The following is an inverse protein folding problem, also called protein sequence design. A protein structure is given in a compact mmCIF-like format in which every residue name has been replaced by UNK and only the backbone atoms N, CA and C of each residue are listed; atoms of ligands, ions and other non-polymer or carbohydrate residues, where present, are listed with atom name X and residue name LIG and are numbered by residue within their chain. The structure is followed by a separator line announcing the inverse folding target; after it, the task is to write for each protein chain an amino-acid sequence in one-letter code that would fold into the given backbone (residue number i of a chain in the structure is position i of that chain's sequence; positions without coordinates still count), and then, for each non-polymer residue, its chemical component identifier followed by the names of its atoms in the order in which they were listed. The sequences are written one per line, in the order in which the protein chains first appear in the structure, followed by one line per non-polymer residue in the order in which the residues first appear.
data_IF_780963162625
#
_entry.id   IF_780963162625
#
_cell.length_a   1.000
_cell.length_b   1.000
_cell.length_c   1.000
_cell.angle_alpha   90.00
_cell.angle_beta   90.00
_cell.angle_gamma   90.00
#
_symmetry.space_group_name_H-M   'P 1'
#
loop_
_entity.id
_entity.type
_entity.pdbx_description
1 polymer ?
#
# COMPACT_ATOMS: atom_id res chain seq x y z
N UNK A 1 -4.91 8.34 -6.11
CA UNK A 1 -4.99 7.33 -6.01
C UNK A 1 -6.62 6.15 -5.78
N UNK A 2 -6.68 5.22 -6.30
CA UNK A 2 -8.00 4.75 -5.71
C UNK A 2 -8.11 4.16 -4.51
N UNK A 3 -9.08 4.36 -3.61
CA UNK A 3 -9.04 3.66 -2.02
C UNK A 3 -8.53 2.39 -1.85
N UNK A 4 -8.59 1.23 -2.69
CA UNK A 4 -8.73 0.13 -2.42
C UNK A 4 -6.83 -0.13 -3.02
N UNK A 5 -6.06 0.67 -3.24
CA UNK A 5 -4.50 0.49 -3.49
C UNK A 5 -4.14 1.33 -2.60
N UNK A 6 -5.18 2.12 -2.28
CA UNK A 6 -4.23 3.04 -0.97
C UNK A 6 -4.00 1.95 0.29
N UNK A 7 -5.05 1.42 0.89
CA UNK A 7 -5.15 0.09 1.69
C UNK A 7 -4.53 -0.78 1.40
N UNK A 8 -4.27 -1.78 0.26
CA UNK A 8 -3.57 -2.46 0.13
C UNK A 8 -1.64 -1.76 0.41
N UNK A 9 -2.00 -0.63 -0.54
CA UNK A 9 0.16 -0.53 0.24
C UNK A 9 -0.22 0.12 1.83
N UNK A 10 -1.36 0.31 2.12
CA UNK A 10 -1.15 0.67 3.94
C UNK A 10 -0.67 -0.36 4.62
N UNK A 11 -1.74 -1.73 4.24
CA UNK A 11 -1.57 -3.09 5.04
C UNK A 11 0.29 -4.10 4.33
N UNK A 12 0.46 -3.41 3.13
CA UNK A 12 1.74 -4.06 2.69
C UNK A 12 3.06 -3.31 3.51
N UNK A 13 3.28 -2.11 3.53
CA UNK A 13 3.83 -1.52 4.25
C UNK A 13 3.89 -1.89 6.11
N UNK A 14 2.47 -1.92 6.77
CA UNK A 14 2.77 -2.74 7.87
C UNK A 14 2.84 -3.96 8.19
N UNK A 15 2.86 -4.80 6.87
CA UNK A 15 3.53 -6.28 6.99
C UNK A 15 5.22 -6.02 6.94
N UNK A 16 5.54 -5.14 5.97
CA UNK A 16 6.96 -4.98 5.84
C UNK A 16 7.45 -5.13 7.41
N UNK A 17 7.15 -3.94 7.96
CA UNK A 17 7.70 -3.15 9.27
C UNK A 17 7.46 -4.08 10.58
N UNK A 18 5.78 -5.52 10.15
CA UNK A 18 6.09 -5.74 11.22
C UNK A 18 6.19 -7.69 11.14
N UNK A 19 7.45 -7.71 10.03
CA UNK A 19 7.24 -9.03 9.76
C UNK A 19 6.05 -9.91 9.26
N UNK A 20 5.15 -9.60 8.90
CA UNK A 20 3.68 -10.05 8.43
C UNK A 20 3.02 -10.22 9.58
N UNK A 21 2.76 -9.75 10.57
CA UNK A 21 2.43 -9.84 11.94
C UNK A 21 1.16 -8.95 11.56
N UNK A 22 0.59 -8.44 11.60
CA UNK A 22 -0.16 -7.54 11.10
C UNK A 22 -1.04 -8.36 9.47
N UNK A 23 -2.32 -8.50 9.78
CA UNK A 23 -3.70 -9.54 9.05
C UNK A 23 -4.28 -8.34 8.49
N UNK A 24 -4.73 -7.23 9.27
CA UNK A 24 -5.41 -6.64 8.03
C UNK A 24 -5.31 -5.04 8.66
N UNK A 25 -5.92 -4.28 7.77
CA UNK A 25 -6.07 -2.57 8.54
C UNK A 25 -7.62 -2.11 8.06
N UNK A 26 -7.86 -0.95 9.15
CA UNK A 26 -8.87 -0.32 8.94
C UNK A 26 -8.56 1.23 8.26
N UNK A 27 -9.64 1.27 7.25
CA UNK A 27 -9.64 2.27 6.41
C UNK A 27 -10.71 3.42 7.55
N UNK A 28 -10.08 4.08 7.65
CA UNK A 28 -11.18 5.33 8.23
C UNK A 28 -11.48 5.92 7.49
N UNK A 29 -10.89 6.34 6.12
CA UNK A 29 -12.35 7.05 5.37
C UNK A 29 -13.05 6.22 4.82
N UNK A 30 -13.07 5.34 4.89
CA UNK A 30 -14.11 3.82 4.49
C UNK A 30 -14.87 4.01 5.76
N UNK A 31 -14.52 4.10 6.91
CA UNK A 31 -15.06 3.18 8.32
C UNK A 31 -15.14 1.77 7.97
N UNK A 32 -13.92 1.02 7.44
CA UNK A 32 -14.31 -0.25 7.36
C UNK A 32 -12.75 -1.01 7.40
N UNK A 33 -12.82 -2.72 7.30
CA UNK A 33 -11.29 -3.27 7.25
C UNK A 33 -11.45 -3.86 5.08
N UNK A 34 -11.03 -3.35 4.73
CA UNK A 34 -11.07 -4.39 3.40
C UNK A 34 -10.49 -5.83 3.44
N UNK A 35 -11.40 -5.85 2.62
CA UNK A 35 -10.82 -7.64 2.48
C UNK A 35 -9.84 -8.03 1.92
N UNK A 36 -8.66 -7.61 2.32
CA UNK A 36 -7.17 -7.99 1.63
C UNK A 36 -6.17 -8.57 2.67
N UNK A 37 -5.95 -10.01 1.97
CA UNK A 37 -4.94 -10.65 2.70
C UNK A 37 -3.54 -11.48 1.51
N UNK A 38 -2.48 -11.36 2.65
CA UNK A 38 -1.42 -12.21 1.63
C UNK A 38 -0.03 -11.89 2.42
N UNK A 39 0.82 -12.02 2.01
CA UNK A 39 2.06 -12.23 2.46
C UNK A 39 3.29 -11.21 1.61
N UNK A 40 3.75 -10.73 2.39
CA UNK A 40 4.88 -9.36 2.21
C UNK A 40 6.09 -9.65 2.52
N UNK A 41 7.38 -9.28 2.01
CA UNK A 41 8.68 -9.96 2.83
C UNK A 41 9.51 -8.48 1.92
N UNK A 42 10.95 -8.83 2.31
CA UNK A 42 11.56 -8.28 1.76
C UNK A 42 12.01 -8.01 0.06
N UNK A 43 11.68 -9.08 -0.12
CA UNK A 43 11.68 -9.33 -2.39
C UNK A 43 10.50 -9.10 -2.69
N UNK A 44 9.38 -9.21 -1.83
CA UNK A 44 8.18 -9.83 -2.66
C UNK A 44 7.36 -8.83 -1.87
N UNK A 45 5.81 -8.18 -2.96
CA UNK A 45 4.68 -8.41 -2.09
C UNK A 45 3.82 -9.14 -2.81
N UNK A 46 2.86 -9.90 -2.18
CA UNK A 46 1.78 -10.94 -2.65
C UNK A 46 0.41 -10.11 -2.00
N UNK A 47 -0.30 -9.55 -2.03
CA UNK A 47 -1.76 -9.34 -1.77
C UNK A 47 -2.65 -9.67 -2.68
N UNK A 48 -4.14 -10.28 -2.42
CA UNK A 48 -5.13 -10.29 -3.06
C UNK A 48 -5.87 -9.78 -2.32
N UNK A 49 -6.72 -9.27 -2.95
CA UNK A 49 -8.12 -8.21 -2.69
C UNK A 49 -9.61 -8.90 -3.16
N UNK A 50 -9.86 -9.45 -2.34
CA UNK A 50 -10.63 -10.53 -2.46
C UNK A 50 -12.41 -9.27 -2.43
N UNK A 51 -12.38 -8.14 -2.14
CA UNK A 51 -13.74 -7.51 -2.33
C UNK A 51 -13.84 -7.13 -3.87
N UNK A 52 -12.50 -7.04 -4.70
CA UNK A 52 -12.29 -6.78 -6.18
C UNK A 52 -12.19 -8.04 -6.96
N UNK A 53 -12.07 -9.42 -6.56
CA UNK A 53 -11.17 -10.51 -7.20
C UNK A 53 -10.24 -10.49 -7.73
N UNK A 54 -8.87 -9.61 -7.83
CA UNK A 54 -7.82 -8.89 -8.09
C UNK A 54 -6.90 -9.23 -6.94
N UNK A 55 -5.24 -9.28 -7.95
CA UNK A 55 -3.83 -9.44 -7.28
C UNK A 55 -3.47 -8.08 -7.34
N UNK A 56 -2.78 -7.69 -5.69
CA UNK A 56 -1.96 -6.35 -5.69
C UNK A 56 -0.51 -6.90 -5.25
N UNK A 57 0.65 -6.93 -6.35
CA UNK A 57 1.87 -7.78 -5.97
C UNK A 57 2.91 -7.34 -7.09
N UNK A 58 4.18 -7.99 -7.02
CA UNK A 58 5.39 -7.02 -7.43
C UNK A 58 6.16 -7.63 -6.43
N UNK A 59 7.47 -7.10 -6.88
CA UNK A 59 8.84 -7.75 -6.38
C UNK A 59 9.93 -6.43 -6.47
N UNK A 60 10.79 -6.20 -5.30
CA UNK A 60 11.63 -5.87 -5.22
C UNK A 60 12.90 -5.55 -6.11
N UNK A 61 13.06 -4.59 -7.04
CA UNK A 61 14.40 -4.77 -8.11
C UNK A 61 15.20 -4.26 -7.64
N UNK A 62 15.80 -4.20 -6.35
CA UNK A 62 17.52 -3.65 -5.77
C UNK A 62 16.97 -2.21 -5.12
N UNK A 63 16.02 -1.27 -5.56
CA UNK A 63 15.49 0.10 -5.07
C UNK A 63 14.71 0.09 -4.65
N UNK A 64 13.45 -0.29 -5.40
CA UNK A 64 11.97 -0.16 -4.73
C UNK A 64 11.27 -1.42 -4.98
N UNK A 65 9.98 -1.31 -4.48
CA UNK A 65 9.13 -2.71 -5.10
C UNK A 65 8.47 -1.79 -6.19
N UNK A 66 8.64 -2.34 -7.58
CA UNK A 66 7.90 -2.38 -8.70
C UNK A 66 6.38 -3.67 -8.47
N UNK A 67 5.03 -2.60 -8.29
CA UNK A 67 3.55 -3.06 -8.31
C UNK A 67 2.59 -3.21 -9.37
N UNK A 68 1.81 -4.23 -9.12
CA UNK A 68 0.87 -3.87 -10.43
C UNK A 68 -0.35 -4.02 -9.36
N UNK A 69 -1.40 -3.56 -9.93
CA UNK A 69 -2.65 -3.56 -9.40
C UNK A 69 -3.77 -4.34 -10.40
N UNK A 70 -4.32 -5.57 -10.54
CA UNK A 70 -4.64 -6.42 -11.72
C UNK A 70 -6.29 -6.25 -11.89
N UNK A 71 -6.70 -4.96 -10.68
CA UNK A 71 -8.35 -4.70 -11.03
C UNK A 71 -8.11 -3.82 -12.05
N UNK A 72 -7.06 -3.13 -12.34
CA UNK A 72 -6.53 -1.53 -13.03
C UNK A 72 -5.74 -1.49 -13.64
N UNK A 73 -5.50 -2.62 -13.79
CA UNK A 73 -3.83 -2.19 -15.29
C UNK A 73 -3.07 -1.40 -14.63
N UNK A 74 -2.97 -1.00 -13.42
CA UNK A 74 -1.85 0.10 -13.02
C UNK A 74 -0.44 -0.64 -12.53
N UNK A 75 0.51 0.48 -12.60
CA UNK A 75 1.74 0.02 -12.09
C UNK A 75 1.70 1.41 -11.00
N UNK A 76 2.32 0.74 -9.92
CA UNK A 76 2.96 1.31 -8.80
C UNK A 76 4.25 1.40 -8.01
N UNK A 77 5.34 2.30 -8.12
CA UNK A 77 6.31 2.29 -7.53
C UNK A 77 6.51 2.61 -5.74
N UNK A 78 6.96 1.62 -4.94
CA UNK A 78 6.65 1.84 -3.38
C UNK A 78 8.17 1.74 -2.65
N UNK A 79 9.08 3.03 -2.44
CA UNK A 79 10.63 2.58 -2.29
C UNK A 79 10.21 3.37 -0.43
N UNK A 80 11.10 2.72 0.08
CA UNK A 80 11.43 2.89 1.84
C UNK A 80 12.24 4.56 1.79
N UNK A 81 12.06 5.01 2.44
CA UNK A 81 13.42 6.39 2.90
C UNK A 81 13.99 6.13 4.19
N UNK A 82 13.44 5.58 5.06
CA UNK A 82 13.90 5.40 6.20
C UNK A 82 12.89 5.66 7.09
N UNK A 83 13.10 5.62 8.58
CA UNK A 83 12.37 6.59 9.86
C UNK A 83 11.09 5.94 9.41
N UNK A 84 10.82 4.98 9.29
CA UNK A 84 9.20 4.85 9.19
C UNK A 84 8.38 5.33 8.05
N UNK A 85 9.13 5.78 7.12
CA UNK A 85 8.41 6.37 5.79
C UNK A 85 8.67 5.72 4.56
N UNK A 86 7.74 6.24 3.64
CA UNK A 86 8.06 5.34 2.33
C UNK A 86 7.59 6.60 1.27
N UNK A 87 7.88 6.35 0.18
CA UNK A 87 7.18 6.98 -0.93
C UNK A 87 7.12 6.60 -2.39
N UNK A 88 6.00 6.47 -3.04
CA UNK A 88 6.17 6.02 -4.62
C UNK A 88 5.16 6.83 -5.29
N UNK A 89 5.36 6.23 -6.78
CA UNK A 89 5.00 6.48 -7.62
C UNK A 89 3.59 5.93 -7.94
N UNK A 90 1.92 6.58 -8.27
CA UNK A 90 1.13 6.02 -8.82
C UNK A 90 1.50 5.88 -11.11
N UNK A 91 1.56 4.97 -11.48
CA UNK A 91 1.67 5.81 -12.91
C UNK A 91 0.05 5.59 -13.21
N UNK A 92 -0.70 5.25 -12.95
CA UNK A 92 -1.93 5.68 -13.43
C UNK A 92 -2.64 6.45 -13.58
N UNK A 93 -2.22 7.47 -12.43
CA UNK A 93 -2.61 9.19 -12.18
C UNK A 93 -1.63 9.82 -12.49
N UNK A 94 -0.29 9.25 -12.68
CA UNK A 94 0.84 9.99 -12.73
C UNK A 94 1.37 11.03 -11.82
N UNK A 95 0.36 10.90 -10.43
CA UNK A 95 1.02 11.24 -9.18
C UNK A 95 1.71 10.86 -8.08
N UNK A 96 2.55 11.39 -7.02
CA UNK A 96 3.06 10.75 -6.18
C UNK A 96 2.32 10.54 -5.02
N UNK A 97 2.82 9.89 -4.16
CA UNK A 97 2.09 9.41 -2.32
C UNK A 97 3.60 9.28 -1.56
N UNK A 98 2.67 9.58 -0.43
CA UNK A 98 4.03 9.32 1.00
C UNK A 98 3.14 8.67 2.17
N UNK A 99 3.67 8.20 2.50
CA UNK A 99 3.20 7.08 3.85
C UNK A 99 4.13 7.01 5.14
N UNK A 100 3.69 7.73 5.82
CA UNK A 100 4.44 7.32 7.55
C UNK A 100 3.76 7.19 8.34
N UNK A 101 4.48 5.90 8.47
CA UNK A 101 3.74 5.02 9.91
C UNK A 101 3.95 5.87 10.99
N UNK A 102 3.13 5.65 12.41
CA UNK A 102 2.52 6.15 13.49
C UNK A 102 1.78 5.33 13.95
N UNK A 103 2.94 5.11 14.98
CA UNK A 103 2.77 3.36 15.89
C UNK A 103 2.25 2.99 15.17
N UNK A 104 1.22 2.00 15.61
CA UNK A 104 0.61 0.75 14.84
C UNK A 104 -0.10 1.10 13.60
N UNK A 105 -0.82 2.38 13.40
CA UNK A 105 -1.33 3.10 12.16
C UNK A 105 -0.07 3.70 10.81
N UNK A 106 -0.92 4.04 9.74
CA UNK A 106 -0.03 4.76 8.85
C UNK A 106 -0.79 6.10 8.51
N UNK A 107 -0.24 7.04 8.33
CA UNK A 107 -0.77 8.29 7.43
C UNK A 107 -0.43 8.28 6.24
N UNK A 108 -1.31 8.36 4.86
CA UNK A 108 -0.89 8.26 3.58
C UNK A 108 -1.48 9.73 2.89
N UNK A 109 -0.74 10.08 2.47
CA UNK A 109 -0.33 11.48 1.81
C UNK A 109 -0.81 11.32 0.37
N UNK A 110 -1.96 11.71 -0.48
CA UNK A 110 -1.90 11.16 -2.34
C UNK A 110 -2.33 12.20 -2.80
N UNK A 111 -1.13 12.85 -3.34
CA UNK A 111 -1.04 13.79 -4.18
C UNK A 111 -1.74 14.45 -5.51
N UNK A 112 -2.53 13.40 -5.53
CA UNK A 112 -3.29 13.12 -6.80
C UNK A 112 -4.79 14.22 -5.71
N UNK A 113 -4.80 13.51 -4.94
CA UNK A 113 -6.38 14.60 -4.04
C UNK A 113 -5.97 15.10 -3.54
N UNK A 114 -4.69 15.33 -3.50
CA UNK A 114 -4.46 16.62 -1.95
C UNK A 114 -4.70 16.22 -0.68
N UNK A 115 -4.92 15.13 -0.28
CA UNK A 115 -5.14 14.64 1.03
C UNK A 115 -4.83 13.58 1.62
N UNK A 116 -5.16 13.68 2.86
CA UNK A 116 -4.49 12.42 4.06
C UNK A 116 -5.27 11.31 4.02
N UNK A 117 -5.16 10.40 4.14
CA UNK A 117 -5.77 8.49 4.27
C UNK A 117 -5.21 8.17 5.27
N UNK A 118 -6.00 8.31 6.59
CA UNK A 118 -5.52 7.37 8.00
C UNK A 118 -6.19 5.66 7.91
N UNK A 119 -5.00 4.68 7.99
CA UNK A 119 -5.15 3.52 8.59
C UNK A 119 -4.59 2.96 10.03
N UNK A 120 -5.02 1.96 10.26
CA UNK A 120 -4.58 1.25 11.91
C UNK A 120 -4.96 -0.51 11.67
#
# INVERSE_FOLDING_TARGET
MKQYQRAALALAVLKLESNNSVTRVFDYSQSNYPNISGNVNTSEIKLYDYDRGAHFEGKFNGSEFSLYDYAHGEHISLKKKGNGKYEGYHYGSGSYYEITIKGNGISFYDYETGQYYDFS
#
